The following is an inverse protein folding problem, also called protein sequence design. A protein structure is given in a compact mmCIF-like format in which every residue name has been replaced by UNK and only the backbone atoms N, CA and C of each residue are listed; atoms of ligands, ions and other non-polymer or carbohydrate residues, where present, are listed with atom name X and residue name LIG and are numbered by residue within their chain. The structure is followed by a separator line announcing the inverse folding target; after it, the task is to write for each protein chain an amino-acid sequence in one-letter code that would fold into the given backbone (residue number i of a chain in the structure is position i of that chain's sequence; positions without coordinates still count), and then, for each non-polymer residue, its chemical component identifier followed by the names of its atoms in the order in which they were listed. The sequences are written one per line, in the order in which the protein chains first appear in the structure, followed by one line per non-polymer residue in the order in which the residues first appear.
data_IF_576719886304
#
_entry.id   IF_576719886304
#
_cell.length_a   1.000
_cell.length_b   1.000
_cell.length_c   1.000
_cell.angle_alpha   90.00
_cell.angle_beta   90.00
_cell.angle_gamma   90.00
#
_symmetry.space_group_name_H-M   'P 1'
#
loop_
_entity.id
_entity.type
_entity.pdbx_description
1 polymer ?
#
# COMPACT_ATOMS: atom_id res chain seq x y z
N UNK A 1 6.51 -1.83 -11.20
CA UNK A 1 5.31 -3.03 -12.25
C UNK A 1 5.68 -3.89 -12.16
N UNK A 2 6.78 -3.90 -13.26
CA UNK A 2 7.97 -5.05 -14.12
C UNK A 2 7.83 -5.68 -13.22
N UNK A 3 8.94 -5.47 -12.52
CA UNK A 3 9.34 -6.36 -10.85
C UNK A 3 8.23 -7.28 -10.00
N UNK A 4 7.31 -7.37 -10.20
CA UNK A 4 6.15 -7.80 -9.30
C UNK A 4 5.72 -8.88 -10.57
N UNK A 5 5.35 -8.31 -11.67
CA UNK A 5 4.84 -9.32 -12.94
C UNK A 5 5.96 -10.49 -13.51
N UNK A 6 7.44 -9.94 -13.66
CA UNK A 6 8.21 -11.00 -13.95
C UNK A 6 8.27 -12.14 -12.89
N UNK A 7 8.33 -11.41 -11.32
CA UNK A 7 8.33 -12.45 -10.21
C UNK A 7 7.55 -13.68 -10.16
N UNK A 8 6.36 -13.10 -10.73
CA UNK A 8 5.02 -13.93 -10.16
C UNK A 8 5.20 -15.02 -11.58
N UNK A 9 5.62 -14.27 -12.86
CA UNK A 9 5.84 -15.70 -14.02
C UNK A 9 6.99 -16.31 -13.79
N UNK A 10 8.14 -15.78 -13.50
CA UNK A 10 9.04 -16.91 -12.98
C UNK A 10 9.09 -17.70 -12.15
N UNK A 11 8.14 -17.20 -11.26
CA UNK A 11 7.74 -18.66 -9.79
C UNK A 11 6.88 -19.19 -10.47
N UNK A 12 5.85 -19.36 -11.55
CA UNK A 12 4.76 -19.65 -12.16
C UNK A 12 5.67 -20.92 -12.80
N UNK A 13 6.69 -19.70 -13.54
CA UNK A 13 7.17 -21.03 -14.63
C UNK A 13 8.35 -22.51 -13.68
N UNK A 14 8.63 -21.77 -12.96
CA UNK A 14 9.27 -22.83 -11.73
C UNK A 14 8.74 -23.68 -10.98
N UNK A 15 6.95 -23.49 -11.51
CA UNK A 15 5.57 -24.72 -10.34
C UNK A 15 6.05 -24.32 -8.92
N UNK A 16 6.55 -22.82 -8.96
CA UNK A 16 6.48 -22.17 -7.12
C UNK A 16 4.85 -21.73 -7.23
N UNK A 17 4.64 -20.95 -6.23
CA UNK A 17 3.36 -20.53 -5.69
C UNK A 17 3.81 -19.12 -5.67
N UNK A 18 2.77 -18.19 -5.72
CA UNK A 18 3.03 -16.98 -5.22
C UNK A 18 2.10 -16.06 -4.06
N UNK A 19 2.24 -15.48 -3.16
CA UNK A 19 1.15 -15.01 -2.43
C UNK A 19 2.09 -13.38 -2.79
N UNK A 20 0.84 -12.66 -3.43
CA UNK A 20 0.78 -11.34 -2.98
C UNK A 20 0.01 -10.66 -2.24
N UNK A 21 0.11 -9.51 -1.46
CA UNK A 21 -1.06 -9.07 -0.59
C UNK A 21 -0.70 -7.53 -1.00
N UNK A 22 -1.70 -7.38 -1.15
CA UNK A 22 -2.36 -5.67 -1.70
C UNK A 22 -2.71 -4.93 -0.60
N UNK A 23 -2.20 -3.75 0.28
CA UNK A 23 -2.32 -3.02 1.60
C UNK A 23 -3.14 -1.98 0.91
N UNK A 24 -3.93 -1.38 1.13
CA UNK A 24 -4.78 0.08 1.19
C UNK A 24 -4.53 1.08 2.64
N UNK A 25 -3.74 2.10 1.83
CA UNK A 25 -3.07 2.78 3.10
C UNK A 25 -5.05 4.23 3.05
N UNK A 26 -5.77 4.15 3.95
CA UNK A 26 -6.99 5.15 4.03
C UNK A 26 -6.59 6.24 4.20
N UNK A 27 -7.06 7.41 2.98
CA UNK A 27 -6.79 8.64 3.22
C UNK A 27 -5.40 9.15 3.46
N UNK A 28 -4.30 8.23 2.58
CA UNK A 28 -2.94 8.27 2.74
C UNK A 28 -2.65 10.03 3.04
N UNK A 29 -2.80 11.31 2.29
CA UNK A 29 -2.34 12.33 2.27
C UNK A 29 -3.06 13.21 3.12
N UNK A 30 -4.28 12.76 3.75
CA UNK A 30 -4.80 13.76 4.67
C UNK A 30 -4.56 13.32 5.91
N UNK A 31 -3.95 12.24 5.79
CA UNK A 31 -3.87 11.45 7.58
C UNK A 31 -2.31 11.23 8.02
N UNK A 32 -1.40 12.45 7.37
CA UNK A 32 0.11 12.31 7.61
C UNK A 32 0.11 12.89 9.09
N UNK A 33 0.38 12.28 9.99
CA UNK A 33 0.58 13.21 11.59
C UNK A 33 1.61 14.15 11.34
N UNK A 34 1.64 15.42 11.50
CA UNK A 34 2.61 16.44 11.43
C UNK A 34 3.72 16.45 12.61
N UNK A 35 3.56 16.02 13.31
CA UNK A 35 5.12 15.78 14.47
C UNK A 35 5.79 14.58 14.17
N UNK A 36 4.61 13.55 13.85
CA UNK A 36 5.64 12.50 13.32
C UNK A 36 6.25 12.59 12.31
N UNK A 37 6.07 13.20 11.17
CA UNK A 37 6.35 13.79 9.52
C UNK A 37 7.64 14.60 10.18
N UNK A 38 8.00 15.76 10.78
CA UNK A 38 8.37 16.50 11.17
C UNK A 38 9.78 15.45 11.92
N UNK A 39 9.38 14.44 12.83
CA UNK A 39 10.30 13.52 13.55
C UNK A 39 11.44 13.02 12.66
N UNK A 40 10.48 12.34 11.62
CA UNK A 40 11.02 11.67 10.68
C UNK A 40 11.91 12.49 9.91
N UNK A 41 11.43 13.90 8.92
CA UNK A 41 12.67 15.04 8.70
C UNK A 41 13.70 14.82 9.31
N UNK A 42 13.75 14.92 10.51
CA UNK A 42 14.70 15.43 11.68
C UNK A 42 15.98 14.20 11.35
N UNK A 43 15.21 12.77 11.95
CA UNK A 43 15.92 11.55 11.43
C UNK A 43 16.73 11.43 10.41
N UNK A 44 16.31 12.13 8.86
CA UNK A 44 17.13 11.72 7.73
C UNK A 44 18.47 13.01 7.67
N UNK A 45 18.26 13.88 8.72
CA UNK A 45 18.98 15.11 8.91
C UNK A 45 18.81 16.01 7.87
N UNK A 46 17.47 16.36 8.14
CA UNK A 46 16.72 17.86 7.58
C UNK A 46 16.61 18.59 9.31
N UNK A 47 17.30 19.57 9.69
CA UNK A 47 17.88 20.39 10.71
C UNK A 47 17.17 21.80 10.10
N UNK A 48 17.63 23.03 11.31
CA UNK A 48 17.80 24.11 11.12
C UNK A 48 16.84 24.97 11.00
N UNK A 49 17.41 25.60 10.02
CA UNK A 49 16.47 26.50 8.63
C UNK A 49 14.86 25.98 8.16
N UNK A 50 15.75 25.08 7.60
CA UNK A 50 14.88 23.97 6.76
C UNK A 50 13.81 23.26 7.50
N UNK A 51 14.05 22.61 8.99
CA UNK A 51 13.08 22.04 9.21
C UNK A 51 11.65 23.06 9.91
N UNK A 52 12.58 24.14 10.57
CA UNK A 52 11.74 25.05 10.96
C UNK A 52 10.96 25.40 9.62
N UNK A 53 11.21 25.82 8.50
CA UNK A 53 10.28 26.15 7.29
C UNK A 53 9.20 25.23 7.05
N UNK A 54 9.21 23.68 7.05
CA UNK A 54 8.39 22.42 6.77
C UNK A 54 7.72 22.48 7.90
N UNK A 55 8.05 23.10 9.68
CA UNK A 55 7.04 23.08 10.82
C UNK A 55 6.09 24.15 10.11
N UNK A 56 6.85 25.40 9.87
CA UNK A 56 5.81 26.35 9.27
C UNK A 56 4.89 26.32 8.28
N UNK A 57 5.92 25.21 7.19
CA UNK A 57 4.78 24.75 5.98
C UNK A 57 3.23 24.28 6.23
N UNK A 58 3.33 23.21 7.92
CA UNK A 58 2.22 22.62 7.97
C UNK A 58 1.75 22.92 9.14
N UNK A 59 2.23 23.59 9.55
CA UNK A 59 1.44 24.89 10.58
C UNK A 59 -0.38 25.83 10.03
N UNK A 60 -1.01 25.65 11.05
CA UNK A 60 -2.03 27.04 11.34
C UNK A 60 -2.74 26.70 9.57
N UNK A 61 -2.95 25.79 8.88
CA UNK A 61 -3.39 25.76 7.76
C UNK A 61 -5.37 25.39 8.02
N UNK A 62 -5.61 26.02 6.62
CA UNK A 62 -6.94 25.77 7.03
C UNK A 62 -7.59 25.41 5.55
N UNK A 63 -8.72 24.63 5.42
CA UNK A 63 -9.68 24.14 4.97
C UNK A 63 -10.98 24.92 4.88
N UNK A 64 -11.28 25.05 3.31
CA UNK A 64 -12.24 25.69 2.31
C UNK A 64 -13.06 25.20 1.88
N UNK A 65 -14.16 24.61 1.34
CA UNK A 65 -14.43 23.78 0.39
C UNK A 65 -15.62 24.69 -0.38
N UNK A 66 -15.32 25.44 -1.89
CA UNK A 66 -16.51 25.44 -2.39
C UNK A 66 -16.99 24.46 -3.68
N UNK A 67 -18.49 25.00 -3.45
CA UNK A 67 -19.37 24.56 -4.68
C UNK A 67 -20.53 25.56 -5.24
N UNK A 68 -20.20 25.72 -6.44
CA UNK A 68 -21.24 26.33 -7.13
C UNK A 68 -21.10 27.61 -6.74
N UNK A 69 -20.35 28.33 -6.47
CA UNK A 69 -20.00 29.65 -6.09
C UNK A 69 -19.70 30.43 -4.40
N UNK A 70 -20.38 29.18 -3.67
CA UNK A 70 -20.31 29.37 -1.89
C UNK A 70 -19.67 28.33 -1.39
N UNK A 71 -18.85 29.50 -0.87
CA UNK A 71 -17.87 28.73 0.78
C UNK A 71 -17.98 28.75 1.49
N UNK A 72 -17.56 27.26 2.43
CA UNK A 72 -17.31 26.95 3.47
C UNK A 72 -16.90 27.71 4.57
N UNK A 73 -17.53 27.78 5.61
CA UNK A 73 -16.49 28.09 7.00
C UNK A 73 -15.26 27.69 6.75
N UNK A 74 -14.17 28.30 7.16
CA UNK A 74 -12.73 27.78 6.95
C UNK A 74 -12.44 26.75 8.60
N UNK A 75 -11.86 25.66 8.36
CA UNK A 75 -11.87 24.41 9.30
C UNK A 75 -10.11 24.34 8.98
N UNK A 76 -9.71 23.94 10.40
CA UNK A 76 -8.26 23.86 10.88
C UNK A 76 -8.11 22.78 10.81
N UNK A 77 -6.35 22.67 10.11
CA UNK A 77 -6.22 21.21 9.43
C UNK A 77 -4.93 20.93 10.50
N UNK A 78 -5.02 20.02 11.19
CA UNK A 78 -3.91 19.59 12.34
C UNK A 78 -3.37 18.27 11.94
N UNK A 79 -3.48 17.66 10.87
CA UNK A 79 -2.87 16.20 9.79
C UNK A 79 -2.85 16.76 8.16
N UNK A 80 -2.57 15.99 7.85
CA UNK A 80 -2.30 16.04 6.30
C UNK A 80 -1.43 16.40 5.81
N UNK A 81 -1.36 16.42 4.25
CA UNK A 81 -0.08 17.40 3.32
C UNK A 81 -1.03 17.53 2.60
N UNK A 82 -0.63 18.87 2.07
CA UNK A 82 -1.16 19.67 0.78
C UNK A 82 -1.55 18.82 -0.49
N UNK A 83 -2.75 18.18 -0.76
CA UNK A 83 -2.85 17.58 -2.21
C UNK A 83 -2.95 18.88 -3.35
N UNK A 84 -2.09 18.74 -4.32
CA UNK A 84 -1.74 19.50 -5.48
C UNK A 84 -0.53 20.37 -5.15
N UNK A 85 0.10 20.25 -4.18
CA UNK A 85 1.27 20.79 -4.18
C UNK A 85 2.38 19.70 -4.12
N UNK A 86 3.72 20.14 -4.85
CA UNK A 86 4.84 19.60 -4.96
C UNK A 86 5.48 18.63 -4.29
N UNK A 87 5.44 19.33 -2.51
CA UNK A 87 5.33 19.07 -2.06
C UNK A 87 4.87 17.55 -1.12
N UNK A 88 3.84 17.31 -1.38
CA UNK A 88 2.92 16.85 -0.54
C UNK A 88 2.97 15.41 -1.02
N UNK A 89 3.51 14.54 -2.42
CA UNK A 89 3.82 13.46 -2.71
C UNK A 89 5.52 13.49 -1.95
N UNK A 90 6.29 13.97 -1.80
CA UNK A 90 7.64 14.02 -1.40
C UNK A 90 7.78 13.59 -0.09
N UNK A 91 6.90 14.67 0.76
CA UNK A 91 6.81 14.30 2.31
C UNK A 91 5.73 13.17 2.60
N UNK A 92 4.78 12.94 2.24
CA UNK A 92 4.10 11.59 2.09
C UNK A 92 4.97 10.30 2.37
N UNK A 93 6.09 10.43 0.94
CA UNK A 93 6.47 9.53 0.76
C UNK A 93 7.81 9.25 1.70
N UNK A 94 8.33 10.51 2.55
CA UNK A 94 9.20 10.47 3.46
C UNK A 94 8.60 9.87 4.43
N UNK A 95 7.19 10.12 4.91
CA UNK A 95 6.70 9.41 6.19
C UNK A 95 6.46 7.99 6.44
N UNK A 96 6.44 7.35 5.20
CA UNK A 96 5.89 5.98 4.78
C UNK A 96 7.46 5.32 4.65
N UNK A 97 8.58 5.89 4.47
CA UNK A 97 9.73 4.81 3.97
C UNK A 97 9.99 3.77 4.73
N UNK A 98 9.93 3.99 6.16
CA UNK A 98 10.28 3.32 6.87
C UNK A 98 9.94 1.75 7.65
N UNK A 99 8.45 1.87 6.61
CA UNK A 99 7.44 0.78 6.81
C UNK A 99 8.10 -0.52 6.25
N UNK A 100 8.72 -0.77 5.67
CA UNK A 100 9.20 -1.66 4.70
C UNK A 100 11.12 -2.37 5.75
N UNK A 101 11.47 -1.44 6.49
CA UNK A 101 12.82 -2.01 7.00
C UNK A 101 12.95 -3.00 7.72
N UNK A 102 11.91 -3.04 8.16
CA UNK A 102 11.46 -4.43 9.29
C UNK A 102 11.07 -5.56 8.81
N UNK A 103 10.59 -5.60 7.09
CA UNK A 103 9.76 -6.56 6.95
C UNK A 103 11.15 -8.17 6.26
N UNK A 104 10.64 -8.85 6.24
CA UNK A 104 11.24 -10.13 5.74
C UNK A 104 10.98 -11.04 4.41
N UNK A 105 9.42 -10.55 4.19
CA UNK A 105 8.90 -10.75 3.12
C UNK A 105 9.12 -9.33 2.12
N UNK A 106 9.62 -9.48 0.56
CA UNK A 106 9.36 -8.52 -0.51
C UNK A 106 8.36 -7.80 -0.19
N UNK A 107 8.44 -6.34 -0.14
CA UNK A 107 7.97 -5.24 0.02
C UNK A 107 8.05 -4.41 -0.76
N UNK A 108 6.92 -3.66 -1.66
CA UNK A 108 6.94 -3.15 -2.19
C UNK A 108 6.21 -1.66 -2.10
N UNK A 109 6.41 -0.30 -2.15
CA UNK A 109 5.95 0.85 -1.61
C UNK A 109 6.03 1.72 -3.30
N UNK A 110 4.33 2.27 -3.62
CA UNK A 110 4.43 3.30 -4.54
C UNK A 110 3.45 4.06 -4.32
N UNK A 111 3.78 5.65 -3.06
CA UNK A 111 3.06 6.18 -2.79
C UNK A 111 2.05 5.26 -1.86
N UNK A 112 0.82 5.65 -1.73
CA UNK A 112 -0.28 5.03 -1.03
C UNK A 112 -0.53 3.30 -1.32
N UNK A 113 0.02 2.91 -2.36
CA UNK A 113 -0.24 1.35 -2.90
C UNK A 113 1.39 0.41 -2.13
N UNK A 114 0.78 -0.16 -1.13
CA UNK A 114 1.49 -0.89 -0.54
C UNK A 114 1.34 -2.40 -0.47
N UNK A 115 2.58 -2.65 -1.18
CA UNK A 115 2.19 -4.52 -1.50
C UNK A 115 3.79 -5.75 -0.83
N UNK A 116 3.04 -7.18 0.33
CA UNK A 116 4.22 -7.91 -0.24
C UNK A 116 3.78 -8.88 -0.47
N UNK A 117 4.52 -9.45 -1.23
CA UNK A 117 4.96 -10.32 -1.48
C UNK A 117 5.77 -11.42 -1.38
N UNK A 118 5.59 -13.12 -1.38
CA UNK A 118 6.48 -14.31 -0.97
C UNK A 118 6.27 -15.50 -1.85
N UNK A 119 7.23 -15.92 -2.49
CA UNK A 119 7.44 -16.87 -3.35
C UNK A 119 7.59 -18.17 -2.64
N UNK A 120 7.42 -19.53 -2.76
CA UNK A 120 7.26 -20.49 -2.12
C UNK A 120 6.87 -21.95 -2.93
N UNK A 121 7.71 -23.04 -2.28
CA UNK A 121 6.97 -23.88 -2.68
C UNK A 121 5.62 -24.69 -1.82
N UNK A 122 5.24 -25.66 -2.78
CA UNK A 122 3.88 -26.00 -1.90
C UNK A 122 3.94 -26.44 -0.39
N UNK A 123 5.27 -27.11 0.06
CA UNK A 123 5.96 -27.40 1.24
C UNK A 123 5.97 -27.09 2.45
N UNK A 124 6.23 -25.55 1.76
CA UNK A 124 6.69 -24.28 2.64
C UNK A 124 5.26 -23.23 3.09
N UNK A 125 4.14 -23.71 2.55
CA UNK A 125 2.89 -23.26 2.98
C UNK A 125 2.63 -22.49 4.46
N UNK A 126 2.70 -23.46 4.86
CA UNK A 126 2.56 -23.01 6.28
C UNK A 126 3.66 -21.92 6.98
N UNK A 127 4.67 -22.63 6.84
CA UNK A 127 6.03 -21.32 7.06
C UNK A 127 5.62 -19.94 6.37
N UNK A 128 5.57 -19.86 5.19
CA UNK A 128 4.92 -18.25 4.26
C UNK A 128 4.18 -17.48 5.20
N UNK A 129 3.12 -18.80 5.37
CA UNK A 129 2.15 -17.89 6.01
C UNK A 129 2.65 -17.40 6.90
N UNK A 130 2.89 -18.26 8.17
CA UNK A 130 3.70 -17.57 9.35
C UNK A 130 4.44 -16.22 9.15
N UNK A 131 5.49 -16.03 8.49
CA UNK A 131 6.28 -15.29 8.25
C UNK A 131 5.68 -13.91 7.60
N UNK A 132 4.47 -14.05 6.79
CA UNK A 132 3.73 -12.89 6.19
C UNK A 132 2.78 -12.59 7.39
N UNK A 133 2.20 -13.29 8.04
CA UNK A 133 1.29 -12.66 9.48
C UNK A 133 2.41 -11.98 10.24
N UNK A 134 4.06 -12.15 10.00
CA UNK A 134 4.70 -11.81 11.19
C UNK A 134 5.29 -10.27 10.68
N UNK A 135 4.87 -10.05 9.45
CA UNK A 135 5.19 -8.54 8.45
C UNK A 135 4.29 -7.97 8.82
N UNK A 136 2.64 -8.33 8.45
CA UNK A 136 1.99 -7.84 8.41
C UNK A 136 1.54 -7.36 9.88
N UNK A 137 1.67 -7.93 11.39
CA UNK A 137 2.29 -7.52 12.50
C UNK A 137 2.74 -6.81 12.38
N UNK A 138 3.77 -6.58 12.13
CA UNK A 138 5.00 -5.80 12.14
C UNK A 138 4.08 -4.16 11.52
N UNK A 139 3.50 -4.31 10.11
CA UNK A 139 3.21 -3.16 9.78
C UNK A 139 1.90 -2.63 10.73
N UNK A 140 0.85 -3.30 11.24
CA UNK A 140 0.00 -2.73 11.94
C UNK A 140 0.72 -2.20 13.49
N UNK A 141 1.96 -2.52 13.69
CA UNK A 141 2.32 -1.98 15.05
C UNK A 141 3.08 -0.72 14.42
N UNK A 142 3.77 -0.76 13.20
CA UNK A 142 4.05 0.73 12.65
C UNK A 142 2.88 1.78 12.35
N UNK A 143 2.04 0.85 11.77
CA UNK A 143 0.46 2.02 11.68
C UNK A 143 0.25 2.78 12.64
N UNK A 144 -0.08 1.84 14.11
CA UNK A 144 -0.39 2.21 15.31
C UNK A 144 0.67 3.31 16.00
N UNK A 145 1.77 3.46 15.62
CA UNK A 145 3.33 3.98 15.94
C UNK A 145 2.75 5.54 15.58
N UNK A 146 2.74 5.59 13.86
CA UNK A 146 2.34 6.37 12.96
C UNK A 146 1.31 6.78 13.15
N UNK A 147 -0.18 6.75 13.56
CA UNK A 147 -1.29 7.14 13.51
C UNK A 147 -1.72 6.93 11.78
N UNK A 148 -1.38 6.00 11.08
CA UNK A 148 -1.52 5.35 9.64
C UNK A 148 -2.80 4.73 9.91
N UNK A 149 -3.68 4.34 8.52
CA UNK A 149 -4.72 3.48 9.08
C UNK A 149 -4.88 2.72 7.75
N UNK A 150 -5.14 1.83 7.52
CA UNK A 150 -5.24 0.92 6.49
C UNK A 150 -6.55 0.55 6.55
N UNK A 151 -7.20 0.54 4.92
CA UNK A 151 -8.67 0.05 5.02
C UNK A 151 -8.67 -1.14 5.06
N UNK A 152 -8.82 -2.09 6.22
CA UNK A 152 -8.89 -3.47 6.33
C UNK A 152 -9.99 -4.26 5.07
N UNK A 153 -11.21 -3.94 4.86
CA UNK A 153 -11.31 -3.93 3.71
C UNK A 153 -11.34 -3.92 2.51
N UNK A 154 -10.46 -3.57 2.16
CA UNK A 154 -9.69 -3.07 0.58
C UNK A 154 -8.48 -3.86 0.85
N UNK A 155 -7.65 -4.44 2.14
CA UNK A 155 -6.38 -5.24 1.63
C UNK A 155 -6.90 -6.42 1.71
N UNK A 156 -5.98 -7.43 0.28
CA UNK A 156 -6.70 -8.18 -0.29
C UNK A 156 -5.27 -9.12 -0.39
N UNK A 157 -5.82 -10.46 -0.74
CA UNK A 157 -4.63 -11.62 -1.02
C UNK A 157 -4.79 -12.31 -2.26
N UNK A 158 -3.86 -12.31 -3.20
CA UNK A 158 -3.78 -12.98 -4.28
C UNK A 158 -2.82 -13.99 -4.57
N UNK A 159 -3.12 -15.58 -4.63
CA UNK A 159 -2.86 -16.72 -4.58
C UNK A 159 -2.11 -16.79 -6.14
N UNK A 160 -0.99 -17.02 -6.51
CA UNK A 160 -0.89 -17.36 -8.06
C UNK A 160 -0.04 -19.08 -7.99
N UNK A 161 -0.81 -19.44 -8.79
CA UNK A 161 -0.27 -21.22 -8.68
C UNK A 161 -0.37 -22.03 -9.56
N UNK A 162 -0.09 -22.95 -9.80
CA UNK A 162 0.10 -23.61 -10.99
C UNK A 162 -0.83 -24.78 -10.49
N UNK A 163 -1.05 -25.40 -9.17
CA UNK A 163 -1.35 -26.19 -8.81
C UNK A 163 -2.61 -26.98 -8.61
N UNK A 164 -3.57 -27.78 -9.33
CA UNK A 164 -4.86 -27.88 -9.34
C UNK A 164 -5.38 -27.99 -7.92
N UNK A 165 -4.52 -28.29 -6.78
CA UNK A 165 -4.97 -28.38 -5.23
C UNK A 165 -5.00 -27.05 -4.84
N UNK A 166 -4.29 -25.92 -5.21
CA UNK A 166 -3.88 -24.41 -4.93
C UNK A 166 -5.44 -24.05 -3.87
N UNK A 167 -6.70 -24.33 -4.61
CA UNK A 167 -7.85 -23.83 -3.84
C UNK A 167 -7.86 -24.64 -2.78
N UNK A 168 -8.28 -23.82 -1.80
CA UNK A 168 -8.82 -24.36 0.05
C UNK A 168 -7.67 -24.53 0.70
N UNK A 169 -6.63 -24.33 0.15
CA UNK A 169 -5.45 -25.14 1.35
C UNK A 169 -4.45 -24.11 2.02
N UNK A 170 -4.53 -23.08 1.48
CA UNK A 170 -3.35 -22.14 2.02
C UNK A 170 -3.72 -21.63 3.42
N UNK A 171 -3.45 -21.80 4.03
CA UNK A 171 -3.13 -20.97 6.14
C UNK A 171 -3.65 -19.29 5.71
N UNK A 172 -4.82 -18.67 6.71
CA UNK A 172 -5.42 -17.61 6.88
C UNK A 172 -3.74 -16.71 6.91
N UNK A 173 -4.47 -15.66 6.43
CA UNK A 173 -3.71 -14.01 6.48
C UNK A 173 -4.44 -13.45 7.29
N UNK A 174 -4.34 -12.73 8.72
CA UNK A 174 -4.57 -11.96 9.56
C UNK A 174 -3.87 -10.35 9.32
N UNK A 175 -5.24 -9.57 9.63
CA UNK A 175 -4.62 -7.80 9.17
C UNK A 175 -5.55 -6.95 10.02
N UNK A 176 -5.50 -6.14 11.07
CA UNK A 176 -6.10 -5.27 11.79
C UNK A 176 -7.49 -6.17 12.02
N UNK A 177 -7.08 -7.68 12.74
CA UNK A 177 -8.16 -8.16 13.52
C UNK A 177 -8.92 -8.57 12.65
N UNK A 178 -8.97 -8.94 11.32
CA UNK A 178 -9.82 -9.43 10.01
C UNK A 178 -8.97 -10.46 9.43
N UNK A 179 -9.36 -11.62 9.03
CA UNK A 179 -8.52 -12.55 7.68
C UNK A 179 -8.92 -11.88 6.53
N UNK A 180 -7.99 -11.21 5.66
CA UNK A 180 -7.62 -11.00 4.63
C UNK A 180 -8.36 -12.26 3.48
N UNK A 181 -8.92 -11.00 2.42
CA UNK A 181 -9.77 -11.74 1.77
C UNK A 181 -9.16 -12.22 0.56
N UNK A 182 -8.96 -13.73 0.40
CA UNK A 182 -8.60 -14.02 -1.24
C UNK A 182 -9.24 -14.18 -2.45
N UNK A 183 -8.21 -13.35 -3.64
CA UNK A 183 -9.30 -12.92 -4.54
C UNK A 183 -8.63 -13.51 -5.83
N UNK A 184 -9.41 -13.68 -6.87
CA UNK A 184 -8.85 -13.98 -8.26
C UNK A 184 -8.15 -13.03 -8.77
N UNK A 185 -8.49 -11.68 -8.25
CA UNK A 185 -8.01 -10.68 -9.00
C UNK A 185 -7.71 -9.37 -8.12
N UNK A 186 -6.29 -8.72 -8.59
CA UNK A 186 -5.92 -7.55 -7.60
C UNK A 186 -5.41 -6.88 -8.69
N UNK A 187 -6.04 -5.15 -8.14
CA UNK A 187 -5.31 -4.40 -9.13
C UNK A 187 -4.36 -3.89 -8.32
N UNK A 188 -3.11 -3.72 -8.90
CA UNK A 188 -1.94 -2.92 -8.62
C UNK A 188 -1.33 -1.43 -9.61
N UNK A 189 -1.42 -0.74 -9.07
CA UNK A 189 -0.70 0.36 -10.27
C UNK A 189 -1.75 0.36 -11.37
N UNK A 190 -2.76 -0.09 -11.30
CA UNK A 190 -3.84 0.32 -12.48
C UNK A 190 -3.99 -0.68 -13.44
N UNK A 191 -2.83 -1.90 -13.08
CA UNK A 191 -3.08 -3.10 -13.55
C UNK A 191 -3.23 -4.09 -12.87
N UNK A 192 -4.62 -5.12 -13.60
CA UNK A 192 -5.32 -6.09 -13.09
C UNK A 192 -4.55 -7.22 -13.13
N UNK A 193 -3.94 -7.96 -11.85
CA UNK A 193 -3.22 -8.95 -12.08
C UNK A 193 -4.12 -9.79 -11.55
N UNK A 194 -4.35 -11.31 -12.48
CA UNK A 194 -5.47 -12.14 -12.31
C UNK A 194 -4.33 -13.59 -11.80
N UNK A 195 -4.82 -14.73 -11.01
CA UNK A 195 -4.20 -15.84 -10.33
C UNK A 195 -3.79 -16.74 -11.78
N UNK A 196 -4.40 -16.68 -12.82
CA UNK A 196 -4.12 -17.24 -13.51
C UNK A 196 -2.84 -16.47 -14.85
N UNK A 197 -2.56 -15.08 -14.29
CA UNK A 197 -1.34 -14.46 -15.17
C UNK A 197 -1.57 -14.23 -16.17
N UNK A 198 -3.27 -14.15 -16.42
CA UNK A 198 -3.51 -13.84 -18.31
C UNK A 198 -4.01 -12.53 -18.09
N UNK A 199 -3.15 -11.48 -19.39
CA UNK A 199 -3.42 -10.46 -19.43
C UNK A 199 -5.00 -10.06 -20.43
N UNK A 200 -5.56 -11.26 -20.48
CA UNK A 200 -6.47 -10.96 -21.56
C UNK A 200 -8.09 -9.90 -21.10
N UNK A 201 -7.96 -10.24 -20.06
CA UNK A 201 -8.83 -9.25 -18.72
C UNK A 201 -8.50 -7.88 -18.89
N UNK A 202 -7.27 -7.74 -18.34
CA UNK A 202 -6.90 -6.25 -18.10
C UNK A 202 -7.21 -5.81 -19.43
N UNK A 203 -6.58 -6.60 -20.73
CA UNK A 203 -6.55 -5.65 -22.41
C UNK A 203 -8.11 -4.93 -22.37
N UNK A 204 -9.23 -5.80 -22.36
CA UNK A 204 -10.60 -5.94 -22.65
C UNK A 204 -10.53 -4.73 -22.07
N UNK A 205 -10.58 -4.36 -20.53
CA UNK A 205 -10.49 -3.44 -19.25
C UNK A 205 -10.14 -2.11 -19.99
N UNK A 206 -9.15 -2.52 -20.93
CA UNK A 206 -8.46 -1.03 -21.05
C UNK A 206 -9.13 -0.92 -22.64
N UNK A 207 -9.64 -1.97 -23.45
CA UNK A 207 -10.03 -1.44 -24.44
C UNK A 207 -11.46 -0.45 -24.35
N UNK A 208 -12.12 -1.24 -23.67
CA UNK A 208 -13.40 -1.02 -22.92
C UNK A 208 -13.46 0.87 -22.23
N UNK A 209 -12.35 0.53 -22.06
CA UNK A 209 -12.43 2.21 -20.91
C UNK A 209 -11.78 3.22 -22.08
N UNK A 210 -11.08 2.99 -23.08
CA UNK A 210 -10.69 4.07 -24.56
C UNK A 210 -11.88 4.32 -24.89
N UNK A 211 -12.24 3.26 -25.23
CA UNK A 211 -14.04 3.25 -26.17
C UNK A 211 -14.88 4.17 -25.50
N UNK A 212 -14.80 4.43 -24.15
CA UNK A 212 -16.00 5.42 -23.52
C UNK A 212 -15.64 7.00 -23.54
N UNK A 213 -14.70 7.35 -23.92
CA UNK A 213 -13.72 8.50 -23.99
C UNK A 213 -14.04 9.08 -25.82
#
# INVERSE_FOLDING_TARGET
MTYVTQHLHDAKDKRQESRLICLDISRAFDRVWHRGLIAKLKAIGVDGHVLKWFENYLADRELKATISGKTSTARLINAGVPQGSILGPLLFIIYIDDLTEKLTNTAMLYADDSSIMRIMERRERARAALSLNTDLQKIQNWADCWNVLFGASKCKCLTVSNLKDAEGNHPELNFMDTTLAEVDEAELLGLTIRKELSWTHHIKKMATDAGKR
#
